data_IF_535902693380
#
_entry.id   IF_535902693380
#
_cell.length_a   1.000
_cell.length_b   1.000
_cell.length_c   1.000
_cell.angle_alpha   90.00
_cell.angle_beta   90.00
_cell.angle_gamma   90.00
#
_symmetry.space_group_name_H-M   'P 1'
#
loop_
_entity.id
_entity.type
_entity.pdbx_description
1 polymer ?
#
# COMPACT_ATOMS: atom_id res chain seq x y z
N UNK A 1 -10.45 -22.46 12.05
CA UNK A 1 -9.10 -22.73 11.91
C UNK A 1 -8.29 -20.77 11.03
N UNK A 2 -7.93 -20.14 11.62
CA UNK A 2 -7.30 -18.97 10.97
C UNK A 2 -5.70 -19.70 9.92
N UNK A 3 -6.08 -19.98 8.34
CA UNK A 3 -5.08 -20.23 7.67
C UNK A 3 -3.54 -19.55 7.29
N UNK A 4 -4.27 -18.30 7.47
CA UNK A 4 -2.97 -17.14 7.43
C UNK A 4 -2.20 -16.87 8.48
N UNK A 5 -2.88 -16.86 9.82
CA UNK A 5 -2.17 -16.95 11.36
C UNK A 5 -1.24 -17.94 11.29
N UNK A 6 -1.27 -19.13 10.97
CA UNK A 6 -0.47 -20.18 11.34
C UNK A 6 0.72 -20.31 10.69
N UNK A 7 0.90 -19.37 9.18
CA UNK A 7 2.12 -19.54 8.57
C UNK A 7 2.81 -18.65 9.38
N UNK A 8 4.60 -19.49 9.11
CA UNK A 8 5.60 -19.12 10.05
C UNK A 8 5.66 -18.10 8.96
N UNK A 9 6.74 -17.12 9.67
CA UNK A 9 6.92 -15.78 8.71
C UNK A 9 8.60 -15.85 8.92
N UNK A 10 9.00 -16.33 7.86
CA UNK A 10 10.71 -16.45 7.10
C UNK A 10 11.08 -14.81 7.59
N UNK A 11 11.96 -15.17 8.12
CA UNK A 11 13.50 -13.87 8.39
C UNK A 11 14.33 -13.59 7.04
N UNK A 12 14.49 -12.92 6.00
CA UNK A 12 15.38 -13.42 4.70
C UNK A 12 16.65 -12.78 5.45
N UNK A 13 17.62 -13.11 4.56
CA UNK A 13 19.31 -12.62 5.24
C UNK A 13 19.27 -11.19 5.26
N UNK A 14 19.98 -10.80 6.12
CA UNK A 14 19.93 -9.05 6.20
C UNK A 14 18.94 -8.49 6.44
N UNK A 15 17.81 -9.20 7.31
CA UNK A 15 16.55 -8.92 8.02
C UNK A 15 16.92 -9.01 9.65
N UNK A 16 16.47 -7.53 10.47
CA UNK A 16 16.53 -8.06 11.97
C UNK A 16 15.55 -7.55 11.92
N UNK A 17 14.44 -8.52 13.23
CA UNK A 17 13.23 -8.69 13.74
C UNK A 17 13.68 -8.23 15.72
N UNK A 18 13.31 -7.21 15.64
CA UNK A 18 13.26 -6.82 17.69
C UNK A 18 11.99 -6.90 17.97
N UNK A 19 11.59 -7.69 18.84
CA UNK A 19 10.25 -7.58 19.60
C UNK A 19 10.15 -7.29 21.31
N UNK A 20 9.56 -6.32 20.93
CA UNK A 20 10.04 -5.21 22.87
C UNK A 20 8.57 -5.82 23.36
N UNK A 21 8.73 -5.72 24.87
CA UNK A 21 7.82 -5.52 25.36
C UNK A 21 6.81 -5.19 24.89
N UNK A 22 5.54 -5.06 25.55
CA UNK A 22 3.71 -4.74 24.79
C UNK A 22 3.58 -4.88 22.99
N UNK A 23 4.68 -5.97 22.58
CA UNK A 23 4.20 -6.09 21.22
C UNK A 23 4.56 -5.18 19.97
N UNK A 24 5.31 -4.10 20.84
CA UNK A 24 6.23 -3.38 19.38
C UNK A 24 7.08 -4.23 19.05
N UNK A 25 6.91 -4.85 17.75
CA UNK A 25 8.04 -5.22 16.60
C UNK A 25 8.28 -3.99 16.07
N UNK A 26 9.80 -4.22 15.98
CA UNK A 26 10.74 -3.15 14.89
C UNK A 26 11.02 -4.13 13.69
N UNK A 27 10.99 -4.01 12.66
CA UNK A 27 11.53 -5.05 11.34
C UNK A 27 13.20 -4.01 10.72
N UNK A 28 14.18 -4.41 10.79
CA UNK A 28 15.20 -3.81 9.97
C UNK A 28 15.54 -4.21 9.29
N UNK A 29 15.58 -3.37 7.69
CA UNK A 29 16.67 -3.90 6.70
C UNK A 29 16.89 -3.50 5.46
N UNK A 30 17.50 -3.61 4.26
CA UNK A 30 18.19 -2.87 3.27
C UNK A 30 17.51 -1.82 3.03
N UNK A 31 16.32 -1.82 2.46
CA UNK A 31 15.67 -0.35 2.61
C UNK A 31 14.97 0.19 3.83
N UNK A 32 15.28 0.13 5.30
CA UNK A 32 14.94 1.25 6.11
C UNK A 32 14.60 -0.34 7.00
N UNK A 33 13.62 1.24 8.48
CA UNK A 33 13.37 0.66 9.50
C UNK A 33 11.59 0.59 9.83
N UNK A 34 10.82 -0.18 9.81
CA UNK A 34 9.39 0.18 10.13
C UNK A 34 9.78 -0.50 11.76
N UNK A 35 8.13 0.46 12.19
CA UNK A 35 8.15 0.09 13.73
C UNK A 35 6.60 0.04 13.52
N UNK A 36 6.04 -1.14 14.44
CA UNK A 36 4.24 -1.39 14.92
C UNK A 36 4.36 -1.48 16.34
N UNK A 37 3.26 -0.93 16.76
CA UNK A 37 3.01 -1.64 17.71
C UNK A 37 1.41 -2.39 17.47
N UNK A 38 1.70 -4.02 17.72
CA UNK A 38 0.70 -4.90 17.91
C UNK A 38 -0.09 -4.80 18.68
N UNK A 39 -1.35 -5.92 18.65
CA UNK A 39 -2.22 -5.92 19.63
C UNK A 39 -1.52 -7.04 20.60
N UNK A 40 -2.07 -6.35 22.11
CA UNK A 40 -1.34 -7.30 23.10
C UNK A 40 -1.96 -8.30 23.58
N UNK A 41 -2.97 -8.70 22.90
CA UNK A 41 -3.70 -10.26 22.73
C UNK A 41 -3.16 -11.01 22.56
N UNK A 42 -2.21 -10.90 21.64
CA UNK A 42 -1.48 -11.86 20.44
C UNK A 42 0.03 -12.20 21.41
N UNK A 43 0.48 -13.15 21.14
CA UNK A 43 2.15 -13.87 21.33
C UNK A 43 2.85 -14.02 20.29
N UNK A 44 3.70 -13.27 19.81
CA UNK A 44 4.76 -13.22 18.85
C UNK A 44 6.14 -13.90 19.48
N UNK A 45 6.35 -15.01 18.69
CA UNK A 45 7.55 -15.51 19.09
C UNK A 45 8.78 -15.37 18.09
N UNK A 46 9.67 -15.26 18.36
CA UNK A 46 11.75 -15.08 17.16
C UNK A 46 11.41 -17.16 17.60
N UNK A 47 11.79 -17.48 16.23
CA UNK A 47 12.17 -19.15 15.99
C UNK A 47 13.10 -19.16 15.31
N UNK A 48 14.31 -19.25 16.01
CA UNK A 48 15.65 -19.12 14.88
C UNK A 48 14.81 -17.91 13.62
N UNK A 49 15.16 -18.35 12.37
CA UNK A 49 15.29 -17.68 11.31
C UNK A 49 13.74 -17.63 11.09
N UNK A 50 12.13 -17.48 11.53
CA UNK A 50 11.45 -17.65 11.75
C UNK A 50 10.49 -16.99 12.86
N UNK A 51 9.16 -16.12 12.64
CA UNK A 51 7.95 -15.48 13.54
C UNK A 51 7.30 -16.39 13.43
N UNK A 52 7.19 -16.58 14.69
CA UNK A 52 5.00 -17.67 14.72
C UNK A 52 4.39 -16.30 15.70
N UNK A 53 3.16 -16.34 15.44
CA UNK A 53 2.38 -16.03 16.02
C UNK A 53 1.08 -16.70 16.83
N UNK A 54 1.27 -16.66 17.95
CA UNK A 54 0.55 -17.66 18.76
C UNK A 54 -0.58 -16.49 19.13
N UNK A 55 -2.07 -17.61 19.02
CA UNK A 55 -3.38 -16.56 19.88
C UNK A 55 -4.09 -17.61 21.24
N UNK A 56 -4.35 -16.83 22.24
CA UNK A 56 -4.42 -17.28 23.52
C UNK A 56 -5.91 -17.99 23.81
N UNK A 57 -6.71 -18.07 22.51
CA UNK A 57 -7.98 -18.90 22.11
C UNK A 57 -8.48 -18.69 21.02
N UNK A 58 -9.82 -19.66 20.53
CA UNK A 58 -10.16 -19.59 19.87
C UNK A 58 -11.64 -19.01 19.22
N UNK A 59 -11.57 -17.70 20.17
CA UNK A 59 -13.24 -16.52 19.62
C UNK A 59 -12.78 -15.77 18.52
N UNK A 60 -13.81 -15.15 18.32
CA UNK A 60 -14.25 -14.77 16.61
C UNK A 60 -12.61 -13.54 16.63
N UNK A 61 -12.92 -12.82 17.73
CA UNK A 61 -11.94 -11.75 18.07
C UNK A 61 -10.62 -12.46 17.82
N UNK A 62 -10.01 -13.58 18.58
CA UNK A 62 -8.52 -13.59 18.55
C UNK A 62 -8.61 -14.04 16.94
N UNK A 63 -9.66 -15.20 16.50
CA UNK A 63 -8.90 -15.62 15.14
C UNK A 63 -9.01 -14.35 14.13
N UNK A 64 -9.56 -13.15 14.30
CA UNK A 64 -9.15 -12.37 13.40
C UNK A 64 -8.09 -11.78 13.56
N UNK A 65 -7.68 -11.55 15.09
CA UNK A 65 -6.20 -10.23 15.25
C UNK A 65 -4.91 -11.62 15.01
N UNK A 66 -5.28 -12.82 15.24
CA UNK A 66 -4.25 -13.38 14.60
C UNK A 66 -3.61 -13.49 13.13
N UNK A 67 -4.85 -13.58 12.27
CA UNK A 67 -4.51 -13.54 10.68
C UNK A 67 -4.01 -11.94 10.64
N UNK A 68 -4.39 -10.84 11.17
CA UNK A 68 -4.19 -9.83 10.86
C UNK A 68 -2.86 -9.45 11.84
N UNK A 69 -2.52 -9.88 12.57
CA UNK A 69 -1.12 -9.18 13.47
C UNK A 69 0.42 -10.24 12.31
N UNK A 70 -0.31 -11.23 11.62
CA UNK A 70 0.38 -12.20 11.28
C UNK A 70 0.78 -11.18 9.85
N UNK A 71 -0.06 -10.94 9.35
CA UNK A 71 0.34 -10.36 8.18
C UNK A 71 0.77 -8.90 8.15
N UNK A 72 0.66 -8.04 9.26
CA UNK A 72 1.16 -6.76 9.42
C UNK A 72 2.33 -7.18 9.34
N UNK A 73 3.30 -8.07 10.36
CA UNK A 73 4.82 -8.28 10.63
C UNK A 73 5.10 -8.81 8.89
N UNK A 74 4.49 -9.67 8.49
CA UNK A 74 4.67 -9.88 6.93
C UNK A 74 5.09 -8.82 5.73
N UNK A 75 4.06 -7.89 5.98
CA UNK A 75 4.28 -6.64 5.24
C UNK A 75 5.53 -6.00 6.13
N UNK A 76 5.75 -5.99 6.81
CA UNK A 76 7.02 -5.09 7.23
C UNK A 76 7.95 -5.80 7.49
N UNK A 77 8.04 -7.02 7.11
CA UNK A 77 9.45 -7.79 6.71
C UNK A 77 9.53 -7.47 5.14
N UNK A 78 8.38 -7.79 4.26
CA UNK A 78 8.54 -7.52 2.85
C UNK A 78 8.83 -6.47 2.34
N UNK A 79 8.48 -5.31 2.96
CA UNK A 79 8.29 -4.04 2.93
C UNK A 79 9.97 -3.17 3.08
N UNK A 80 10.57 -3.91 4.19
CA UNK A 80 12.49 -3.46 4.33
C UNK A 80 12.89 -4.30 3.25
N UNK A 81 12.56 -5.31 2.98
CA UNK A 81 13.18 -6.12 1.69
C UNK A 81 13.78 -5.79 0.07
N UNK A 82 12.01 -5.71 -0.39
CA UNK A 82 11.80 -5.32 -1.49
C UNK A 82 11.04 -4.53 -1.82
N UNK A 83 10.17 -3.65 -1.04
CA UNK A 83 9.40 -3.01 -0.70
C UNK A 83 7.70 -2.76 -1.55
N UNK A 84 7.44 -2.05 -1.38
CA UNK A 84 5.92 -1.74 -2.38
C UNK A 84 6.15 -0.63 -3.43
N UNK A 85 5.12 -0.83 -4.15
CA UNK A 85 4.76 -0.44 -5.45
C UNK A 85 3.53 -0.56 -5.75
N UNK A 86 2.60 0.75 -6.11
CA UNK A 86 1.63 1.21 -6.58
C UNK A 86 1.35 2.05 -8.01
N UNK A 87 0.74 0.78 -9.38
CA UNK A 87 0.86 2.19 -10.44
C UNK A 87 -0.25 2.26 -10.77
N UNK A 88 -0.16 3.93 -11.24
CA UNK A 88 -1.22 4.05 -11.61
C UNK A 88 -1.17 5.02 -12.90
N UNK A 89 -2.52 4.87 -13.58
CA UNK A 89 -2.43 5.43 -15.14
C UNK A 89 -3.59 6.36 -14.83
N UNK A 90 -3.13 7.97 -15.38
CA UNK A 90 -3.80 9.08 -15.68
C UNK A 90 -4.27 8.86 -17.54
N UNK A 91 -5.69 8.83 -17.51
CA UNK A 91 -6.24 8.82 -18.50
C UNK A 91 -7.24 9.96 -19.02
N UNK A 92 -6.90 10.38 -19.77
CA UNK A 92 -7.59 11.62 -20.83
C UNK A 92 -6.93 12.48 -21.38
N UNK A 93 -7.62 13.04 -22.09
CA UNK A 93 -7.08 13.78 -23.69
C UNK A 93 -6.49 15.65 -22.67
N UNK A 94 -4.91 15.55 -22.57
CA UNK A 94 -4.38 16.61 -22.34
C UNK A 94 -4.51 16.59 -20.37
N UNK A 95 -4.32 15.47 -20.10
CA UNK A 95 -4.42 14.86 -18.73
C UNK A 95 -2.85 14.66 -18.43
N UNK A 96 -2.10 14.71 -17.53
CA UNK A 96 -0.71 14.62 -17.21
C UNK A 96 0.03 14.81 -16.01
N UNK A 97 0.73 14.09 -15.84
CA UNK A 97 1.29 14.19 -14.33
C UNK A 97 2.93 14.91 -14.70
N UNK A 98 3.38 15.42 -13.76
CA UNK A 98 4.89 16.49 -13.70
C UNK A 98 5.17 15.99 -12.30
N UNK A 99 6.55 15.43 -11.75
CA UNK A 99 7.26 15.50 -10.67
C UNK A 99 8.37 16.96 -10.75
N UNK A 100 8.56 17.69 -9.92
CA UNK A 100 9.95 18.27 -9.53
C UNK A 100 10.25 17.82 -7.74
N UNK A 101 11.31 17.56 -7.53
CA UNK A 101 11.48 17.26 -6.56
C UNK A 101 10.20 16.20 -5.74
N UNK A 102 10.15 17.11 -4.60
CA UNK A 102 8.97 16.09 -3.42
C UNK A 102 7.59 16.44 -4.35
N UNK A 103 7.49 17.38 -5.08
CA UNK A 103 6.04 18.14 -5.65
C UNK A 103 5.74 17.31 -6.74
N UNK A 104 4.47 16.56 -6.82
CA UNK A 104 3.48 16.09 -7.82
C UNK A 104 2.38 17.33 -8.32
N UNK A 105 2.91 17.26 -10.00
CA UNK A 105 1.50 18.26 -10.11
C UNK A 105 0.85 17.60 -10.79
N UNK A 106 -0.39 17.23 -11.16
CA UNK A 106 -1.83 16.87 -12.11
C UNK A 106 -2.53 17.70 -12.95
N UNK A 107 -2.22 17.64 -14.08
CA UNK A 107 -3.02 18.28 -14.84
C UNK A 107 -4.59 17.31 -14.95
N UNK A 108 -5.70 17.65 -14.58
CA UNK A 108 -6.56 16.94 -14.29
C UNK A 108 -8.26 17.28 -15.36
N UNK A 109 -7.42 18.38 -16.40
CA UNK A 109 -8.49 18.91 -16.57
C UNK A 109 -9.22 19.70 -15.62
N UNK A 110 -8.85 20.30 -14.87
CA UNK A 110 -9.68 21.25 -13.77
C UNK A 110 -8.52 23.07 -14.53
N UNK A 111 -9.40 23.91 -13.74
CA UNK A 111 -8.97 25.34 -13.92
C UNK A 111 -7.86 25.37 -13.94
N UNK A 112 -6.68 25.00 -12.66
CA UNK A 112 -6.02 24.50 -11.86
C UNK A 112 -5.09 23.30 -11.58
N UNK A 113 -3.82 23.94 -11.82
CA UNK A 113 -3.29 21.84 -11.98
C UNK A 113 -3.45 21.52 -9.97
N UNK A 114 -3.25 20.47 -9.83
CA UNK A 114 -3.62 19.98 -8.34
C UNK A 114 -2.12 19.43 -8.02
N UNK A 115 -1.83 20.11 -7.15
CA UNK A 115 -0.07 20.21 -6.37
C UNK A 115 -0.50 18.99 -5.26
N UNK A 116 0.41 17.83 -5.13
CA UNK A 116 0.44 17.17 -4.33
C UNK A 116 2.01 16.76 -3.48
N UNK A 117 2.29 16.67 -1.68
CA UNK A 117 3.78 16.95 -1.95
C UNK A 117 4.05 15.52 -1.61
N UNK A 118 5.05 14.52 -1.85
CA UNK A 118 5.48 13.34 -1.08
C UNK A 118 5.36 13.08 0.43
N UNK A 119 4.40 12.65 1.05
CA UNK A 119 5.00 11.89 2.69
C UNK A 119 6.17 11.58 3.02
N UNK A 120 6.39 11.53 4.09
CA UNK A 120 7.65 10.71 4.53
C UNK A 120 7.70 9.52 4.55
N UNK A 121 8.84 8.77 3.91
CA UNK A 121 8.81 7.52 3.74
C UNK A 121 8.45 6.99 2.37
N UNK A 122 7.45 7.79 1.37
CA UNK A 122 7.24 7.62 0.08
C UNK A 122 8.03 8.50 -1.06
N UNK A 123 7.49 7.67 -2.01
CA UNK A 123 8.17 8.18 -3.25
C UNK A 123 7.36 8.16 -4.27
N UNK A 124 7.38 9.11 -5.39
CA UNK A 124 6.26 8.96 -6.61
C UNK A 124 7.32 9.15 -7.78
N UNK A 125 7.28 8.25 -8.78
CA UNK A 125 8.08 8.21 -9.67
C UNK A 125 7.20 8.66 -10.95
N UNK A 126 7.42 8.97 -11.68
CA UNK A 126 6.41 9.58 -13.60
C UNK A 126 7.60 8.98 -14.11
N UNK A 127 6.81 7.85 -14.58
CA UNK A 127 7.80 7.22 -15.82
C UNK A 127 7.72 8.22 -17.40
N UNK A 128 5.82 7.87 -17.25
CA UNK A 128 5.41 8.54 -18.55
C UNK A 128 4.45 9.54 -17.76
N UNK A 129 4.15 11.14 -19.27
CA UNK A 129 3.24 11.71 -18.33
C UNK A 129 1.96 11.46 -18.06
N UNK A 130 1.78 10.00 -18.32
CA UNK A 130 0.32 9.07 -18.33
C UNK A 130 0.67 7.86 -17.10
N UNK A 131 2.00 8.09 -16.66
CA UNK A 131 1.62 6.96 -15.77
C UNK A 131 2.63 7.12 -14.61
N UNK A 132 2.40 6.68 -13.33
CA UNK A 132 3.16 7.03 -12.11
C UNK A 132 3.31 5.93 -11.24
N UNK A 133 4.60 5.67 -10.75
CA UNK A 133 4.12 4.90 -9.54
C UNK A 133 4.82 5.14 -8.24
N UNK A 134 3.65 4.75 -7.33
CA UNK A 134 4.02 5.18 -5.78
C UNK A 134 5.13 3.83 -5.22
N UNK A 135 6.10 4.59 -4.52
CA UNK A 135 6.53 3.38 -4.01
C UNK A 135 7.55 3.88 -2.13
N UNK A 136 7.46 2.96 -1.67
CA UNK A 136 7.52 2.86 0.07
C UNK A 136 7.75 1.50 0.19
N UNK A 137 8.63 1.70 1.49
CA UNK A 137 8.77 0.51 2.48
C UNK A 137 7.38 0.05 3.14
N UNK A 138 6.46 1.22 3.59
CA UNK A 138 5.22 0.73 4.33
C UNK A 138 4.32 0.78 3.33
N UNK A 139 3.45 -0.65 2.99
CA UNK A 139 2.58 -1.37 2.24
C UNK A 139 0.92 -0.06 2.67
N UNK A 140 0.92 0.13 3.73
CA UNK A 140 -0.36 1.04 3.99
C UNK A 140 -0.13 2.35 3.87
N UNK A 141 1.42 2.80 3.93
CA UNK A 141 1.01 4.37 3.64
C UNK A 141 1.01 4.65 1.60
N UNK A 142 2.46 3.61 1.24
CA UNK A 142 1.77 3.38 -0.48
C UNK A 142 0.23 3.58 -0.64
N UNK A 143 -0.44 2.17 -0.30
CA UNK A 143 -1.50 1.93 -0.30
C UNK A 143 -2.36 3.65 -0.29
N UNK A 144 -2.27 4.35 0.66
CA UNK A 144 -2.77 5.35 1.09
C UNK A 144 -2.98 6.44 0.19
N UNK A 145 -2.06 6.69 0.15
CA UNK A 145 -1.27 7.12 -1.26
C UNK A 145 -1.65 7.51 -2.09
N UNK A 146 -1.84 6.04 -3.09
CA UNK A 146 -1.83 5.84 -3.98
C UNK A 146 -3.87 6.08 -4.04
N UNK A 147 -4.05 5.61 -2.84
CA UNK A 147 -5.85 6.31 -2.72
C UNK A 147 -6.22 7.43 -3.10
N UNK A 148 -5.29 8.38 -2.17
CA UNK A 148 -5.27 10.19 -2.82
C UNK A 148 -5.27 10.28 -3.58
N UNK A 149 -4.29 10.15 -4.55
CA UNK A 149 -3.96 10.44 -5.82
C UNK A 149 -4.68 10.12 -6.92
N UNK A 150 -5.75 8.74 -6.74
CA UNK A 150 -6.32 8.31 -7.77
C UNK A 150 -8.09 9.15 -7.02
N UNK A 151 -8.14 9.55 -5.89
CA UNK A 151 -9.52 10.17 -5.76
C UNK A 151 -9.18 11.66 -5.85
N UNK A 152 -8.49 12.61 -6.00
CA UNK A 152 -8.24 14.17 -7.18
C UNK A 152 -8.82 13.49 -8.32
N UNK A 153 -8.82 12.44 -9.27
CA UNK A 153 -10.12 12.35 -10.30
C UNK A 153 -10.30 10.93 -10.18
N UNK A 154 -11.22 10.34 -9.76
CA UNK A 154 -11.61 9.34 -9.91
C UNK A 154 -11.76 8.81 -11.17
N UNK A 155 -11.76 7.29 -12.32
CA UNK A 155 -12.59 7.26 -13.11
C UNK A 155 -13.69 6.99 -13.60
N UNK A 156 -14.64 7.74 -14.63
CA UNK A 156 -15.42 7.96 -14.97
C UNK A 156 -16.04 6.67 -15.87
N UNK A 157 -17.38 6.33 -15.72
CA UNK A 157 -17.95 5.17 -16.27
C UNK A 157 -17.75 5.29 -17.77
N UNK A 158 -18.01 6.41 -18.60
CA UNK A 158 -18.77 6.58 -19.37
C UNK A 158 -16.84 6.65 -20.78
N UNK A 159 -15.68 7.50 -20.97
CA UNK A 159 -15.02 7.45 -21.41
C UNK A 159 -13.75 6.71 -20.64
N UNK A 160 -13.54 6.72 -19.43
CA UNK A 160 -12.52 5.87 -18.77
C UNK A 160 -11.97 7.59 -17.98
N UNK A 161 -11.97 8.16 -18.60
CA UNK A 161 -11.20 9.40 -17.80
C UNK A 161 -11.26 9.60 -16.66
N UNK A 162 -9.49 9.92 -16.04
CA UNK A 162 -9.21 9.93 -14.67
C UNK A 162 -8.12 9.03 -13.99
N UNK A 163 -7.90 8.79 -12.79
CA UNK A 163 -6.87 8.33 -12.57
C UNK A 163 -7.29 6.80 -12.09
N UNK A 164 -6.33 5.78 -12.47
CA UNK A 164 -6.80 4.18 -12.01
C UNK A 164 -5.76 3.75 -11.67
N UNK A 165 -6.00 2.55 -11.08
CA UNK A 165 -5.10 1.58 -10.91
C UNK A 165 -4.44 0.72 -12.08
N UNK A 166 -3.31 0.27 -12.73
CA UNK A 166 -3.11 -0.41 -13.54
C UNK A 166 -3.99 -1.50 -13.64
N UNK A 167 -4.21 -2.71 -12.30
CA UNK A 167 -4.73 -3.55 -12.54
C UNK A 167 -6.41 -3.20 -11.97
N UNK A 168 -6.71 -1.91 -12.09
CA UNK A 168 -8.23 -1.69 -12.57
C UNK A 168 -9.04 -1.69 -13.45
N UNK A 169 -10.29 -2.60 -13.62
CA UNK A 169 -10.67 -2.46 -14.93
C UNK A 169 -11.73 -1.46 -14.64
N UNK A 170 -12.32 -0.83 -15.18
CA UNK A 170 -13.44 0.00 -15.47
C UNK A 170 -14.67 -0.31 -15.58
N UNK A 171 -15.76 -0.95 -15.31
CA UNK A 171 -16.97 -1.39 -16.14
C UNK A 171 -17.43 0.11 -16.50
N UNK A 172 -17.61 -0.13 -17.62
CA UNK A 172 -17.83 1.45 -18.76
C UNK A 172 -19.70 0.89 -18.93
N UNK A 173 -20.53 2.02 -18.85
CA UNK A 173 -21.29 2.29 -19.29
C UNK A 173 -22.06 3.00 -20.56
N UNK A 174 -22.82 2.14 -21.24
CA UNK A 174 -23.40 2.75 -22.32
C UNK A 174 -23.63 4.50 -22.52
N UNK A 175 -23.08 5.08 -22.81
CA UNK A 175 -24.40 6.71 -22.35
C UNK A 175 -25.52 6.06 -23.51
N UNK A 176 -26.41 7.54 -23.40
CA UNK A 176 -27.83 7.85 -23.75
C UNK A 176 -27.23 8.02 -25.31
N UNK A 177 -27.78 6.91 -26.00
CA UNK A 177 -28.16 7.26 -27.40
C UNK A 177 -29.16 8.11 -27.65
N UNK A 178 -29.09 9.31 -28.61
CA UNK A 178 -30.15 10.38 -28.58
C UNK A 178 -30.75 9.94 -29.79
N UNK A 179 -32.43 9.33 -29.17
CA UNK A 179 -33.15 8.96 -30.87
C UNK A 179 -33.00 9.86 -31.43
N UNK A 180 -32.53 10.09 -32.94
CA UNK A 180 -32.88 10.44 -34.20
C UNK A 180 -33.97 10.47 -34.51
#
# INVERSE_FOLDING_TARGET
>A
MSRIGRMPIAIPAGVTVDIAENNKVTVKGPKGTLERVLPAEMEIKKEGDEIIVNRPNDLKKMKSLHGLTRTLINNMVVGVTEGYEKKLEVNGVGYRAVKKGKLLTLSLGYSHPVEMEDPEGIEVVVEDANTLVVKGIDKEKVGQYAAEIREKRAPEPYKGKGIKYSDEVIRRKVGKTGKK
#
